data_IF_554923763249
#
_entry.id   IF_554923763249
#
_cell.length_a   1.000
_cell.length_b   1.000
_cell.length_c   1.000
_cell.angle_alpha   90.00
_cell.angle_beta   90.00
_cell.angle_gamma   90.00
#
_symmetry.space_group_name_H-M   'P 1'
#
loop_
_entity.id
_entity.type
_entity.pdbx_description
1 polymer ?
#
# COMPACT_ATOMS: atom_id res chain seq x y z
N UNK A 1 38.75 13.31 41.27
CA UNK A 1 38.19 14.54 41.37
C UNK A 1 37.03 14.86 40.12
N UNK A 2 35.65 15.09 40.48
CA UNK A 2 34.75 15.37 39.61
C UNK A 2 35.05 16.64 39.45
N UNK A 3 34.27 17.21 38.35
CA UNK A 3 34.34 18.22 37.60
C UNK A 3 32.70 19.00 37.15
N UNK A 4 32.08 19.93 38.17
CA UNK A 4 31.39 20.60 37.92
C UNK A 4 30.89 21.29 36.34
N UNK A 5 29.84 20.95 35.81
CA UNK A 5 30.28 22.11 34.34
C UNK A 5 29.13 23.40 34.60
N UNK A 6 29.77 24.17 34.23
CA UNK A 6 29.79 25.57 33.74
C UNK A 6 27.97 25.91 34.52
N UNK A 7 26.90 25.30 33.86
CA UNK A 7 25.87 24.84 34.22
C UNK A 7 25.44 24.62 35.75
N UNK A 8 26.20 24.00 36.06
CA UNK A 8 25.58 23.33 37.73
C UNK A 8 26.77 24.95 38.54
N UNK A 9 27.29 25.28 38.48
CA UNK A 9 28.25 26.36 39.34
C UNK A 9 27.39 27.47 39.27
N UNK A 10 26.43 27.63 38.12
CA UNK A 10 25.65 29.09 37.81
C UNK A 10 24.03 28.55 37.90
N UNK A 11 23.93 27.74 38.75
CA UNK A 11 22.54 27.41 38.93
C UNK A 11 22.04 27.97 39.86
N UNK A 12 20.84 28.77 39.23
CA UNK A 12 19.62 29.06 39.97
C UNK A 12 18.40 28.42 40.19
N UNK A 13 17.92 28.00 41.22
CA UNK A 13 16.88 26.94 41.04
C UNK A 13 15.31 27.38 40.09
N UNK A 14 15.21 28.79 40.76
CA UNK A 14 13.84 29.41 40.76
C UNK A 14 13.89 29.56 38.91
N UNK A 15 14.91 30.16 38.60
CA UNK A 15 15.39 30.55 37.11
C UNK A 15 15.14 29.20 35.88
N UNK A 16 15.76 28.00 36.66
CA UNK A 16 15.36 27.11 36.26
C UNK A 16 14.07 26.56 36.43
N UNK A 17 13.35 26.31 37.06
CA UNK A 17 11.92 25.79 37.31
C UNK A 17 11.10 26.74 36.66
N UNK A 18 11.48 28.03 36.35
CA UNK A 18 10.40 28.93 36.09
C UNK A 18 10.50 28.45 34.30
N UNK A 19 11.96 27.99 33.97
CA UNK A 19 12.11 27.67 31.99
C UNK A 19 11.32 26.41 31.95
N UNK A 20 11.60 25.90 33.28
CA UNK A 20 11.22 24.09 33.02
C UNK A 20 9.40 24.15 32.98
N UNK A 21 8.60 25.46 33.57
CA UNK A 21 7.63 25.10 33.63
C UNK A 21 7.04 25.91 32.41
N UNK A 22 7.56 27.15 31.39
CA UNK A 22 7.26 27.48 30.04
C UNK A 22 7.81 26.55 29.04
N UNK A 23 8.72 25.89 28.83
CA UNK A 23 8.77 24.85 28.10
C UNK A 23 8.18 24.18 28.13
N UNK A 24 7.49 23.68 29.18
CA UNK A 24 6.11 22.48 29.58
C UNK A 24 4.73 23.05 29.27
N UNK A 25 4.82 24.21 28.84
CA UNK A 25 3.58 24.85 28.49
C UNK A 25 3.83 24.75 27.03
N UNK A 26 5.27 25.12 26.34
CA UNK A 26 5.18 25.39 24.86
C UNK A 26 5.06 23.86 24.35
N UNK A 27 5.46 22.95 25.30
CA UNK A 27 5.76 21.20 24.44
C UNK A 27 4.56 20.71 24.08
N UNK A 28 3.39 20.91 24.30
CA UNK A 28 1.70 20.36 23.73
C UNK A 28 2.01 20.93 22.64
N UNK A 29 2.01 22.21 22.35
CA UNK A 29 1.73 22.96 20.75
C UNK A 29 2.53 22.68 20.08
N UNK A 30 4.53 21.94 20.22
CA UNK A 30 5.28 21.68 19.57
C UNK A 30 4.84 20.24 19.26
N UNK A 31 4.16 19.76 20.10
CA UNK A 31 3.63 18.23 19.60
C UNK A 31 2.60 17.96 18.74
N UNK A 32 1.75 19.18 18.83
CA UNK A 32 0.71 19.28 17.87
C UNK A 32 0.91 19.66 16.53
N UNK A 33 2.08 21.11 16.63
CA UNK A 33 2.69 21.13 14.87
C UNK A 33 3.54 19.79 14.07
N UNK A 34 3.97 19.15 15.30
CA UNK A 34 4.74 17.96 14.22
C UNK A 34 3.88 17.47 14.05
N UNK A 35 2.89 16.72 14.92
CA UNK A 35 1.73 15.59 14.10
C UNK A 35 1.07 16.17 13.02
N UNK A 36 0.74 17.44 12.95
CA UNK A 36 0.23 18.16 11.92
C UNK A 36 0.87 18.09 10.40
N UNK A 37 2.26 18.32 10.74
CA UNK A 37 3.32 18.32 9.64
C UNK A 37 4.04 16.63 9.50
N UNK A 38 3.39 16.00 10.24
CA UNK A 38 3.59 14.45 10.14
C UNK A 38 2.23 13.92 9.50
N UNK A 39 1.01 14.42 9.72
CA UNK A 39 -0.36 14.07 8.72
C UNK A 39 -0.04 14.77 7.42
N UNK A 40 0.33 16.18 7.22
CA UNK A 40 0.44 16.65 5.75
C UNK A 40 1.61 15.42 5.28
N UNK A 41 2.62 15.21 5.58
CA UNK A 41 3.62 14.49 4.55
C UNK A 41 2.82 13.57 4.56
N UNK A 42 2.19 12.03 5.50
CA UNK A 42 1.73 11.43 5.15
C UNK A 42 0.70 11.15 4.10
N UNK A 43 -0.40 12.32 4.27
CA UNK A 43 -1.18 12.15 3.00
C UNK A 43 -0.07 12.66 1.47
N UNK A 44 0.29 13.51 1.98
CA UNK A 44 1.48 13.77 0.20
C UNK A 44 1.81 12.67 -0.26
N UNK A 45 2.65 12.00 0.64
CA UNK A 45 3.19 10.43 0.30
C UNK A 45 1.85 9.16 -0.61
N UNK A 46 0.75 9.15 0.44
CA UNK A 46 -0.24 8.75 -0.01
C UNK A 46 -0.87 9.17 -1.44
N UNK A 47 -0.88 10.48 -1.82
CA UNK A 47 -1.43 10.76 -3.00
C UNK A 47 -0.23 10.83 -4.03
N UNK A 48 0.54 11.04 -3.95
CA UNK A 48 1.89 10.66 -4.88
C UNK A 48 2.00 9.10 -5.08
N UNK A 49 1.64 8.20 -4.40
CA UNK A 49 1.66 6.45 -4.44
C UNK A 49 0.53 6.00 -4.92
N UNK A 50 -0.46 6.46 -4.59
CA UNK A 50 -1.74 6.32 -5.41
C UNK A 50 -2.17 6.82 -6.69
N UNK A 51 -1.37 8.23 -7.13
CA UNK A 51 -1.36 8.63 -8.52
C UNK A 51 -0.62 7.55 -9.58
N UNK A 52 0.74 6.95 -8.98
CA UNK A 52 0.97 6.05 -9.95
C UNK A 52 0.60 4.17 -10.00
N UNK A 53 -0.63 4.41 -8.98
CA UNK A 53 -1.46 3.03 -9.43
C UNK A 53 -2.54 3.34 -10.14
N UNK A 54 -2.56 3.11 -11.46
CA UNK A 54 -3.24 2.84 -12.28
C UNK A 54 -4.30 1.66 -11.74
N UNK A 55 -5.74 2.03 -11.48
CA UNK A 55 -6.19 0.99 -11.53
C UNK A 55 -6.83 -0.22 -12.74
N UNK A 56 -6.81 -1.12 -12.24
CA UNK A 56 -6.91 -2.15 -13.48
C UNK A 56 -8.53 -2.46 -13.34
N UNK A 57 -8.94 -1.87 -14.47
CA UNK A 57 -10.62 -2.06 -15.01
C UNK A 57 -10.64 -3.39 -15.78
N UNK A 58 -11.12 -3.85 -15.63
CA UNK A 58 -11.50 -5.45 -16.32
C UNK A 58 -13.13 -4.94 -16.02
N UNK A 59 -14.14 -5.69 -17.55
CA UNK A 59 -15.30 -4.67 -17.42
C UNK A 59 -15.51 -6.16 -18.03
N UNK A 60 -16.98 -6.86 -17.73
CA UNK A 60 -17.53 -7.78 -18.58
C UNK A 60 -17.44 -7.41 -19.78
N UNK A 61 -17.10 -8.80 -20.61
CA UNK A 61 -16.57 -8.80 -22.50
C UNK A 61 -15.51 -8.64 -22.60
N UNK A 62 -14.09 -8.14 -21.62
CA UNK A 62 -13.22 -7.76 -21.47
C UNK A 62 -12.09 -9.15 -21.49
N UNK A 63 -11.04 -9.49 -22.50
CA UNK A 63 -10.50 -10.15 -22.77
C UNK A 63 -9.23 -10.27 -21.38
N UNK A 64 -8.58 -11.58 -21.09
CA UNK A 64 -7.74 -11.57 -20.27
C UNK A 64 -7.02 -12.39 -20.27
N UNK A 65 -5.45 -12.12 -19.67
CA UNK A 65 -4.81 -13.76 -19.22
C UNK A 65 -4.72 -13.83 -17.90
N UNK A 66 -5.05 -15.31 -17.52
CA UNK A 66 -4.43 -15.68 -16.30
C UNK A 66 -3.49 -16.25 -16.30
N UNK A 67 -2.90 -15.90 -14.23
CA UNK A 67 -1.80 -16.49 -13.93
C UNK A 67 -1.89 -17.55 -14.08
N UNK A 68 0.04 -18.32 -14.64
CA UNK A 68 -0.48 -19.92 -14.72
C UNK A 68 -0.11 -20.40 -13.38
N UNK A 69 0.85 -19.60 -12.47
CA UNK A 69 0.97 -20.64 -11.17
C UNK A 69 -0.23 -20.65 -10.62
N UNK A 70 -1.26 -19.91 -10.71
CA UNK A 70 -2.66 -19.83 -9.87
C UNK A 70 -3.43 -21.20 -10.31
N UNK A 71 -3.43 -21.06 -12.09
CA UNK A 71 -4.45 -21.77 -12.59
C UNK A 71 -3.89 -23.28 -12.38
N UNK A 72 -2.29 -23.74 -12.60
CA UNK A 72 -2.11 -25.16 -12.04
C UNK A 72 -0.83 -24.84 -10.93
N UNK A 73 -1.58 -24.90 -9.84
CA UNK A 73 -0.13 -24.78 -8.62
C UNK A 73 0.34 -26.35 -8.65
N UNK A 74 -0.01 -27.40 -9.49
CA UNK A 74 0.51 -28.48 -9.51
C UNK A 74 1.50 -29.15 -10.24
N UNK A 75 1.31 -28.09 -11.58
CA UNK A 75 2.91 -28.14 -12.30
C UNK A 75 3.76 -27.18 -11.45
N UNK A 76 4.81 -28.39 -11.74
CA UNK A 76 6.51 -27.34 -11.59
C UNK A 76 7.17 -27.24 -12.47
N UNK A 77 6.41 -25.23 -11.98
CA UNK A 77 6.63 -24.28 -13.64
C UNK A 77 8.47 -23.73 -13.70
N UNK A 78 8.87 -24.26 -14.54
CA UNK A 78 10.32 -23.76 -14.64
C UNK A 78 10.77 -22.25 -14.86
N UNK A 79 12.16 -21.63 -14.60
CA UNK A 79 12.25 -20.46 -14.60
C UNK A 79 11.97 -19.55 -15.94
N UNK A 80 11.86 -20.53 -17.00
CA UNK A 80 11.24 -20.13 -18.52
C UNK A 80 10.04 -20.43 -18.98
N UNK A 81 9.24 -20.92 -17.71
CA UNK A 81 8.00 -20.90 -18.37
C UNK A 81 6.79 -19.89 -18.73
N UNK A 82 5.93 -19.69 -19.37
CA UNK A 82 4.96 -18.25 -18.93
C UNK A 82 4.33 -17.79 -17.91
N UNK A 83 4.63 -16.80 -17.65
CA UNK A 83 3.84 -16.42 -16.40
C UNK A 83 2.18 -16.01 -16.30
N UNK A 84 2.43 -15.83 -17.59
CA UNK A 84 0.57 -15.95 -18.07
C UNK A 84 0.23 -16.86 -18.96
N UNK A 85 -0.97 -16.86 -18.85
CA UNK A 85 -1.67 -18.43 -19.89
C UNK A 85 -3.07 -17.76 -20.24
N UNK A 86 -3.40 -18.84 -20.88
CA UNK A 86 -5.13 -18.57 -21.91
C UNK A 86 -5.62 -17.50 -22.08
N UNK A 87 -6.06 -17.15 -23.31
CA UNK A 87 -7.00 -15.87 -23.00
C UNK A 87 -8.46 -16.70 -22.86
N UNK A 88 -8.61 -15.46 -21.87
CA UNK A 88 -10.59 -15.57 -21.39
C UNK A 88 -11.44 -14.66 -21.11
N UNK A 89 -12.47 -14.82 -21.62
CA UNK A 89 -13.18 -13.49 -21.19
C UNK A 89 -14.11 -13.65 -20.08
N UNK A 90 -14.10 -12.33 -19.35
CA UNK A 90 -14.84 -12.09 -18.49
C UNK A 90 -16.44 -12.09 -18.63
N UNK A 91 -16.70 -12.99 -17.89
CA UNK A 91 -18.56 -13.19 -18.11
C UNK A 91 -19.27 -12.50 -17.28
N UNK A 92 -18.93 -12.50 -15.74
CA UNK A 92 -19.34 -11.67 -15.04
C UNK A 92 -18.11 -11.10 -13.42
N UNK A 93 -18.76 -9.96 -12.95
CA UNK A 93 -18.71 -9.53 -11.71
C UNK A 93 -19.18 -10.10 -10.53
N UNK A 94 -18.17 -10.80 -9.73
CA UNK A 94 -19.08 -11.15 -8.33
C UNK A 94 -19.35 -10.22 -7.38
N UNK A 95 -17.38 -9.74 -7.30
CA UNK A 95 -17.72 -8.18 -6.40
C UNK A 95 -15.69 -7.72 -6.98
N UNK A 96 -16.32 -6.31 -6.49
CA UNK A 96 -15.49 -5.80 -7.27
C UNK A 96 -13.93 -6.49 -6.98
N UNK A 97 -13.13 -6.22 -8.18
CA UNK A 97 -11.68 -7.04 -8.26
C UNK A 97 -11.74 -8.66 -8.53
N UNK A 98 -13.19 -9.61 -8.47
CA UNK A 98 -13.80 -10.54 -8.25
C UNK A 98 -14.45 -11.40 -9.50
N UNK A 99 -14.10 -12.07 -10.39
CA UNK A 99 -15.02 -12.16 -11.77
C UNK A 99 -14.84 -13.82 -11.74
N UNK A 100 -15.73 -14.14 -12.61
CA UNK A 100 -15.98 -15.63 -13.40
C UNK A 100 -15.19 -15.29 -15.07
N UNK A 101 -14.83 -16.45 -15.13
CA UNK A 101 -14.01 -16.26 -16.51
C UNK A 101 -14.44 -17.80 -17.54
N UNK A 102 -14.58 -17.40 -18.70
CA UNK A 102 -15.18 -18.04 -19.83
C UNK A 102 -13.41 -18.10 -20.99
N UNK A 103 -13.50 -20.02 -21.23
CA UNK A 103 -12.63 -20.05 -22.35
C UNK A 103 -13.11 -19.94 -23.23
N UNK A 104 -12.15 -19.73 -24.59
CA UNK A 104 -12.47 -19.57 -25.67
C UNK A 104 -13.49 -19.90 -26.67
N UNK A 105 -13.74 -21.71 -26.08
CA UNK A 105 -14.44 -22.44 -26.38
C UNK A 105 -16.03 -21.93 -25.80
N UNK A 106 -16.57 -21.41 -24.92
CA UNK A 106 -17.72 -20.93 -24.42
C UNK A 106 -17.44 -21.81 -22.76
N UNK A 107 -17.25 -22.59 -22.63
CA UNK A 107 -16.66 -23.39 -21.39
C UNK A 107 -16.48 -22.12 -19.65
N UNK A 108 -17.28 -22.00 -19.01
CA UNK A 108 -16.98 -20.72 -18.13
C UNK A 108 -15.91 -22.18 -16.68
N UNK A 109 -15.33 -21.07 -16.18
CA UNK A 109 -14.11 -21.48 -14.90
C UNK A 109 -15.36 -21.87 -13.96
N UNK A 110 -15.75 -23.05 -13.25
CA UNK A 110 -15.64 -23.33 -11.82
C UNK A 110 -15.62 -22.32 -10.98
N UNK A 111 -14.23 -21.49 -10.86
CA UNK A 111 -13.47 -21.11 -9.79
C UNK A 111 -13.60 -19.31 -10.14
N UNK A 112 -14.14 -19.17 -9.30
CA UNK A 112 -13.99 -17.17 -9.45
C UNK A 112 -12.13 -16.64 -8.97
N UNK A 113 -12.19 -15.69 -9.80
CA UNK A 113 -10.27 -15.07 -10.12
C UNK A 113 -10.62 -13.74 -9.45
N UNK A 114 -9.53 -13.09 -8.94
CA UNK A 114 -9.15 -12.17 -8.26
C UNK A 114 -8.40 -11.23 -9.17
N UNK A 115 -8.38 -10.06 -9.69
CA UNK A 115 -8.16 -8.73 -10.41
C UNK A 115 -6.44 -9.17 -10.70
N UNK A 116 -5.84 -9.39 -9.52
CA UNK A 116 -4.39 -9.85 -9.10
C UNK A 116 -3.61 -10.94 -9.96
N UNK A 117 -4.21 -11.69 -10.13
CA UNK A 117 -4.14 -12.67 -11.11
C UNK A 117 -4.61 -12.84 -12.46
N UNK A 118 -5.39 -11.87 -13.10
CA UNK A 118 -5.71 -11.26 -14.00
C UNK A 118 -5.00 -9.94 -15.11
N UNK A 119 -4.45 -10.37 -16.04
CA UNK A 119 -4.31 -9.30 -16.89
C UNK A 119 -4.72 -9.10 -18.14
N UNK A 120 -5.64 -7.68 -18.42
CA UNK A 120 -6.37 -7.12 -19.35
C UNK A 120 -5.06 -7.37 -20.71
N UNK A 121 -5.89 -8.19 -21.81
CA UNK A 121 -5.21 -8.30 -23.02
C UNK A 121 -5.76 -7.27 -23.91
N UNK A 122 -5.40 -6.51 -24.81
CA UNK A 122 -5.72 -5.33 -25.99
C UNK A 122 -5.54 -5.97 -26.64
N UNK A 123 -6.66 -5.95 -27.72
CA UNK A 123 -6.24 -6.39 -29.10
C UNK A 123 -6.08 -5.15 -30.10
#
# INVERSE_FOLDING_TARGET
MVFLTLKVEHYENDTSDAQLHENLDFLEEKRAEAHLQELTYKKVVARLYNNKIRPRQVTMGDLVLLKAEVSDPTQTWDKLAPTWEGLYRVVRMIREGTYILMNLDGKQLPRTWHISNLKKFYT
#
